data_IF_967940712503
#
_entry.id   IF_967940712503
#
_cell.length_a   1.000
_cell.length_b   1.000
_cell.length_c   1.000
_cell.angle_alpha   90.00
_cell.angle_beta   90.00
_cell.angle_gamma   90.00
#
_symmetry.space_group_name_H-M   'P 1'
#
loop_
_entity.id
_entity.type
_entity.pdbx_description
1 polymer ?
#
# COMPACT_ATOMS: atom_id res chain seq x y z
N UNK A 1 -8.06 17.39 4.38
CA UNK A 1 -8.45 16.11 5.03
C UNK A 1 -9.56 15.80 4.61
N UNK A 2 -11.03 16.86 4.73
CA UNK A 2 -12.09 16.36 3.38
C UNK A 2 -12.33 15.38 2.37
N UNK A 3 -11.20 16.19 1.38
CA UNK A 3 -11.23 15.94 0.24
C UNK A 3 -10.76 14.60 -0.09
N UNK A 4 -9.72 14.46 0.61
CA UNK A 4 -8.31 13.23 0.55
C UNK A 4 -9.41 11.74 0.86
N UNK A 5 -10.20 12.38 1.96
CA UNK A 5 -11.60 11.13 2.76
C UNK A 5 -11.97 10.32 1.27
N UNK A 6 -12.85 11.53 0.92
CA UNK A 6 -14.08 11.39 -0.11
C UNK A 6 -13.70 10.54 -1.16
N UNK A 7 -12.24 11.17 -2.19
CA UNK A 7 -11.55 10.66 -3.17
C UNK A 7 -11.17 9.06 -2.60
N UNK A 8 -10.20 8.89 -1.67
CA UNK A 8 -10.02 7.64 -1.52
C UNK A 8 -11.47 6.66 -1.00
N UNK A 9 -12.59 6.99 -0.81
CA UNK A 9 -13.96 6.32 -0.88
C UNK A 9 -14.42 6.09 -2.18
N UNK A 10 -14.16 6.81 -2.87
CA UNK A 10 -14.67 6.96 -4.29
C UNK A 10 -13.69 5.78 -5.13
N UNK A 11 -12.45 5.93 -5.19
CA UNK A 11 -11.50 5.49 -5.46
C UNK A 11 -11.38 4.24 -5.38
N UNK A 12 -11.81 3.69 -4.14
CA UNK A 12 -12.13 2.24 -3.27
C UNK A 12 -13.15 1.41 -4.09
N UNK A 13 -14.30 1.97 -4.05
CA UNK A 13 -15.59 2.26 -4.88
C UNK A 13 -15.56 1.59 -6.76
N UNK A 14 -14.50 2.75 -7.18
CA UNK A 14 -14.41 3.14 -8.11
C UNK A 14 -13.14 1.55 -8.75
N UNK A 15 -12.50 1.09 -8.20
CA UNK A 15 -11.69 -0.43 -8.07
C UNK A 15 -12.65 -1.53 -7.54
N UNK A 16 -13.79 -1.71 -7.36
CA UNK A 16 -14.07 -3.12 -6.98
C UNK A 16 -14.80 -3.54 -8.13
N UNK A 17 -14.87 -4.95 -7.41
CA UNK A 17 -14.82 -5.71 -9.24
C UNK A 17 -16.66 -5.69 -9.41
N UNK A 18 -17.44 -5.22 -8.02
CA UNK A 18 -18.56 -5.11 -8.02
C UNK A 18 -19.58 -4.09 -8.91
N UNK A 19 -18.65 -2.44 -8.51
CA UNK A 19 -18.84 -1.63 -9.83
C UNK A 19 -18.82 -1.90 -11.15
N UNK A 20 -17.54 -2.67 -11.53
CA UNK A 20 -17.06 -3.26 -12.78
C UNK A 20 -18.33 -3.82 -13.53
N UNK A 21 -18.92 -4.98 -12.80
CA UNK A 21 -19.53 -5.39 -13.03
C UNK A 21 -21.64 -4.30 -13.15
N UNK A 22 -21.59 -3.59 -12.70
CA UNK A 22 -22.71 -2.50 -12.39
C UNK A 22 -22.61 -1.49 -13.77
N UNK A 23 -21.05 -1.35 -13.91
CA UNK A 23 -20.54 -0.57 -15.08
C UNK A 23 -21.03 -1.20 -16.34
N UNK A 24 -20.59 -2.26 -16.90
CA UNK A 24 -20.99 -3.54 -17.78
C UNK A 24 -22.34 -3.42 -18.26
N UNK A 25 -23.39 -3.96 -16.23
CA UNK A 25 -25.12 -3.49 -17.11
C UNK A 25 -25.16 -2.40 -17.50
N UNK A 26 -24.68 -1.22 -17.38
CA UNK A 26 -24.89 0.05 -17.49
C UNK A 26 -24.65 0.44 -18.86
N UNK A 27 -23.33 0.35 -19.55
CA UNK A 27 -23.26 -0.31 -20.59
C UNK A 27 -24.08 -0.82 -21.67
N UNK A 28 -24.46 -2.40 -21.75
CA UNK A 28 -25.83 -3.40 -22.06
C UNK A 28 -27.14 -2.52 -21.99
N UNK A 29 -27.64 -1.81 -21.03
CA UNK A 29 -28.55 -1.40 -20.59
C UNK A 29 -28.88 0.19 -21.67
N UNK A 30 -27.68 0.94 -21.95
CA UNK A 30 -27.90 1.82 -22.98
C UNK A 30 -27.60 0.90 -24.28
N UNK A 31 -26.83 0.04 -24.47
CA UNK A 31 -27.11 -0.25 -25.95
C UNK A 31 -28.82 -1.11 -25.93
N UNK A 32 -29.21 -1.67 -25.24
CA UNK A 32 -30.17 -1.87 -25.79
C UNK A 32 -31.22 -1.20 -25.38
N UNK A 33 -31.74 0.07 -25.16
CA UNK A 33 -31.73 1.36 -25.59
C UNK A 33 -31.87 2.04 -26.92
N UNK A 34 -30.96 1.93 -27.60
CA UNK A 34 -30.31 2.31 -28.70
C UNK A 34 -31.54 2.00 -29.85
N UNK A 35 -32.10 0.87 -30.32
CA UNK A 35 -33.01 0.85 -30.74
C UNK A 35 -34.10 1.75 -30.62
N UNK A 36 -34.65 2.03 -29.43
CA UNK A 36 -36.03 3.10 -29.35
C UNK A 36 -35.24 4.45 -29.79
N UNK A 37 -34.05 4.62 -29.73
CA UNK A 37 -33.96 5.61 -30.22
C UNK A 37 -33.37 6.19 -31.32
N UNK A 38 -33.35 5.17 -32.40
CA UNK A 38 -32.60 5.16 -33.68
C UNK A 38 -31.49 5.15 -33.79
N UNK A 39 -30.16 5.17 -32.52
CA UNK A 39 -29.10 5.08 -33.03
C UNK A 39 -28.81 6.63 -32.75
N UNK A 40 -30.00 7.47 -32.60
CA UNK A 40 -29.39 8.69 -32.97
C UNK A 40 -28.27 9.74 -32.00
N UNK A 41 -28.13 11.18 -32.52
CA UNK A 41 -26.83 11.79 -32.30
C UNK A 41 -26.82 12.06 -30.76
N UNK A 42 -28.12 12.60 -30.22
CA UNK A 42 -28.30 12.94 -28.56
C UNK A 42 -27.77 11.33 -27.98
N UNK A 43 -28.43 10.00 -28.60
CA UNK A 43 -28.07 8.65 -28.00
C UNK A 43 -26.56 8.85 -27.68
N UNK A 44 -25.70 8.74 -28.76
CA UNK A 44 -24.57 8.37 -28.80
C UNK A 44 -23.82 9.41 -27.73
N UNK A 45 -24.67 11.09 -27.87
CA UNK A 45 -23.55 11.96 -27.25
C UNK A 45 -23.93 11.83 -26.03
N UNK A 46 -24.69 11.50 -24.74
CA UNK A 46 -25.05 11.20 -23.48
C UNK A 46 -23.98 9.98 -22.82
N UNK A 47 -23.67 8.95 -24.14
CA UNK A 47 -22.59 7.93 -23.09
C UNK A 47 -20.95 8.78 -23.76
N UNK A 48 -21.41 9.56 -24.88
CA UNK A 48 -19.45 9.76 -24.86
C UNK A 48 -19.33 11.02 -23.97
N UNK A 49 -20.26 12.03 -23.62
CA UNK A 49 -20.02 13.05 -23.03
C UNK A 49 -19.63 12.73 -21.64
N UNK A 50 -20.59 11.28 -21.00
CA UNK A 50 -20.78 10.96 -20.06
C UNK A 50 -18.99 10.35 -19.08
N UNK A 51 -18.84 9.43 -20.32
CA UNK A 51 -17.48 8.16 -19.85
C UNK A 51 -16.30 9.32 -20.06
N UNK A 52 -16.36 10.83 -20.91
CA UNK A 52 -15.45 12.03 -20.79
C UNK A 52 -15.44 12.32 -19.79
N UNK A 53 -16.78 12.57 -19.30
CA UNK A 53 -16.40 13.31 -17.75
C UNK A 53 -15.76 12.15 -16.54
N UNK A 54 -16.67 10.86 -16.64
CA UNK A 54 -16.08 10.23 -15.67
C UNK A 54 -14.25 9.88 -15.68
N UNK A 55 -13.98 9.75 -17.34
CA UNK A 55 -12.20 9.58 -17.67
C UNK A 55 -12.10 11.07 -16.74
N UNK A 56 -12.28 11.66 -17.19
CA UNK A 56 -11.54 12.94 -16.44
C UNK A 56 -11.32 13.44 -14.99
N UNK A 57 -12.38 13.07 -14.28
CA UNK A 57 -12.30 13.00 -13.17
C UNK A 57 -11.44 11.70 -12.23
N UNK A 58 -11.78 10.43 -12.94
CA UNK A 58 -10.84 9.39 -12.88
C UNK A 58 -9.39 9.20 -12.74
N UNK A 59 -8.72 10.08 -14.03
CA UNK A 59 -7.55 11.22 -13.72
C UNK A 59 -7.12 11.62 -12.67
N UNK A 60 -7.59 12.53 -12.65
CA UNK A 60 -7.80 13.55 -11.09
C UNK A 60 -7.63 12.35 -9.71
N UNK A 61 -8.59 11.31 -9.21
CA UNK A 61 -8.75 10.12 -8.19
C UNK A 61 -7.05 9.70 -8.74
N UNK A 62 -6.73 9.06 -9.67
CA UNK A 62 -5.55 8.24 -9.84
C UNK A 62 -4.29 9.16 -9.20
N UNK A 63 -4.04 10.40 -9.82
CA UNK A 63 -3.21 11.36 -9.42
C UNK A 63 -2.93 11.09 -7.99
N UNK A 64 -4.26 12.00 -7.62
CA UNK A 64 -4.44 11.85 -6.03
C UNK A 64 -3.69 10.75 -5.14
N UNK A 65 -4.27 9.66 -6.06
CA UNK A 65 -3.70 8.46 -5.17
C UNK A 65 -2.68 7.47 -5.40
N UNK A 66 -2.31 8.03 -6.31
CA UNK A 66 -0.40 7.80 -6.73
C UNK A 66 0.29 9.29 -6.34
N UNK A 67 -0.44 10.39 -5.87
CA UNK A 67 0.85 10.94 -5.19
C UNK A 67 0.59 10.75 -3.83
N UNK A 68 -0.27 10.07 -3.11
CA UNK A 68 -0.01 9.67 -1.92
C UNK A 68 0.73 8.52 -1.72
N UNK A 69 0.86 7.78 -2.86
CA UNK A 69 1.37 6.42 -2.47
C UNK A 69 2.81 5.96 -2.42
N UNK A 70 3.23 7.31 -3.38
CA UNK A 70 4.98 7.82 -3.50
C UNK A 70 5.46 8.26 -2.50
N UNK A 71 4.57 9.13 -2.26
CA UNK A 71 4.91 10.14 -0.61
C UNK A 71 5.16 8.79 0.33
N UNK A 72 4.66 7.68 0.77
CA UNK A 72 4.48 6.16 1.72
C UNK A 72 6.11 5.82 1.37
N UNK A 73 5.73 5.51 -0.15
CA UNK A 73 7.09 4.88 -0.82
C UNK A 73 8.57 5.38 -0.45
N UNK A 74 8.83 6.89 -0.52
CA UNK A 74 9.84 7.44 -0.32
C UNK A 74 10.41 7.39 1.81
N UNK A 75 9.11 7.71 1.96
CA UNK A 75 9.19 7.14 3.79
C UNK A 75 9.71 6.15 3.89
N UNK A 76 9.56 5.17 3.41
CA UNK A 76 9.63 3.63 3.55
C UNK A 76 11.29 3.26 3.10
N UNK A 77 11.51 3.74 2.11
CA UNK A 77 12.84 4.06 1.79
C UNK A 77 13.84 4.71 2.83
N UNK A 78 13.20 5.98 3.14
CA UNK A 78 14.48 6.44 4.03
C UNK A 78 14.35 5.46 5.33
N UNK A 79 13.54 4.96 5.33
CA UNK A 79 13.69 4.51 6.71
C UNK A 79 14.76 3.17 6.56
N UNK A 80 14.60 2.05 5.44
CA UNK A 80 15.61 1.22 5.51
C UNK A 80 16.76 1.77 5.03
N UNK A 81 17.13 2.64 4.44
CA UNK A 81 18.42 3.19 4.65
C UNK A 81 19.13 4.06 5.42
N UNK A 82 18.02 3.98 6.92
CA UNK A 82 18.27 4.63 7.85
C UNK A 82 18.10 3.54 8.95
N UNK A 83 18.06 2.17 8.72
CA UNK A 83 18.16 0.94 9.70
C UNK A 83 19.66 0.15 9.07
N UNK A 84 19.94 0.64 7.66
CA UNK A 84 21.00 0.14 7.44
C UNK A 84 22.37 1.05 8.29
N UNK A 85 22.12 2.32 8.01
CA UNK A 85 22.94 2.71 8.34
C UNK A 85 23.27 3.07 9.72
N UNK A 86 22.34 2.97 10.77
CA UNK A 86 22.46 2.54 11.99
C UNK A 86 22.84 1.34 12.23
N UNK A 87 22.56 0.26 11.53
CA UNK A 87 22.95 -1.38 11.88
C UNK A 87 24.60 -0.80 11.58
N UNK A 88 25.43 -0.07 10.05
CA UNK A 88 26.90 -0.15 10.11
C UNK A 88 27.50 0.36 10.93
N UNK A 89 26.70 1.74 11.36
CA UNK A 89 27.48 2.55 12.49
C UNK A 89 27.69 2.08 13.89
N UNK A 90 26.46 1.41 14.32
CA UNK A 90 26.90 -0.36 15.25
C UNK A 90 27.56 -0.65 15.05
N UNK A 91 27.52 -2.01 13.84
CA UNK A 91 29.16 -2.20 13.90
C UNK A 91 30.29 -1.58 13.49
N UNK A 92 30.67 -0.50 13.14
CA UNK A 92 31.52 0.68 13.27
C UNK A 92 31.81 0.50 14.98
N UNK A 93 31.10 1.11 15.35
CA UNK A 93 31.34 1.53 17.03
C UNK A 93 31.47 -0.17 17.60
N UNK A 94 31.56 -0.90 17.33
CA UNK A 94 32.16 -2.55 17.86
C UNK A 94 33.67 -2.18 17.32
N UNK A 95 34.24 -1.64 16.07
CA UNK A 95 35.56 -1.63 15.91
C UNK A 95 36.13 -0.87 16.89
N UNK A 96 35.45 0.47 17.04
CA UNK A 96 36.02 1.41 18.34
C UNK A 96 35.95 0.74 19.85
N UNK A 97 35.38 -0.44 20.28
CA UNK A 97 35.68 -0.24 21.72
C UNK A 97 37.01 -1.27 21.84
N UNK A 98 37.56 -1.01 22.79
CA UNK A 98 39.03 -1.93 23.63
C UNK A 98 38.18 -3.68 23.67
N UNK A 99 39.50 -4.59 23.73
CA UNK A 99 39.20 -5.44 23.90
C UNK A 99 38.63 -6.15 24.98
N UNK A 100 38.54 -5.67 25.97
CA UNK A 100 37.98 -5.64 27.23
C UNK A 100 36.63 -5.52 27.42
N UNK A 101 35.91 -4.26 26.66
CA UNK A 101 34.45 -4.21 26.33
C UNK A 101 33.99 -5.12 25.68
N UNK A 102 34.54 -5.29 24.91
CA UNK A 102 34.06 -6.34 23.39
C UNK A 102 33.70 -7.69 24.54
N UNK A 103 34.80 -8.03 25.06
CA UNK A 103 34.84 -9.18 26.17
C UNK A 103 33.35 -9.31 27.07
N UNK A 104 33.05 -8.25 27.93
CA UNK A 104 31.89 -7.92 28.78
C UNK A 104 31.05 -7.56 27.82
N UNK A 105 30.99 -7.05 26.75
CA UNK A 105 29.82 -7.02 25.90
C UNK A 105 29.19 -8.18 25.96
N UNK A 106 30.33 -9.56 25.13
CA UNK A 106 30.12 -10.89 24.64
C UNK A 106 29.64 -11.37 25.85
N UNK A 107 29.80 -11.46 27.12
CA UNK A 107 29.30 -12.29 28.65
C UNK A 107 28.28 -11.58 28.62
N UNK A 108 27.70 -10.23 28.99
CA UNK A 108 26.52 -9.98 28.91
C UNK A 108 25.00 -10.89 27.88
N UNK A 109 25.58 -10.86 26.35
CA UNK A 109 24.64 -11.45 25.61
C UNK A 109 24.68 -12.68 25.81
N UNK A 110 25.14 -13.56 26.06
CA UNK A 110 25.36 -15.12 26.03
C UNK A 110 25.36 -15.65 27.45
N UNK A 111 24.69 -14.56 28.57
CA UNK A 111 24.04 -14.66 29.37
C UNK A 111 22.67 -14.74 29.23
N UNK A 112 21.95 -13.35 28.09
CA UNK A 112 20.57 -13.33 27.86
C UNK A 112 19.71 -14.56 27.04
N UNK A 113 21.03 -14.93 25.83
CA UNK A 113 20.66 -16.32 25.49
C UNK A 113 20.68 -17.68 26.07
N UNK A 114 21.40 -17.94 27.25
CA UNK A 114 21.25 -18.78 28.37
C UNK A 114 20.26 -18.98 29.05
N UNK A 115 19.78 -17.41 29.61
CA UNK A 115 18.17 -18.12 30.42
C UNK A 115 16.92 -17.62 29.09
N UNK A 116 16.97 -17.47 28.28
CA UNK A 116 16.11 -18.13 27.09
C UNK A 116 15.65 -19.21 27.24
N UNK A 117 16.98 -19.59 27.05
CA UNK A 117 17.05 -21.54 26.76
C UNK A 117 16.18 -22.27 27.92
N UNK A 118 16.56 -21.51 29.32
CA UNK A 118 15.57 -22.31 30.50
C UNK A 118 13.98 -22.69 30.30
N UNK A 119 13.56 -21.77 29.60
CA UNK A 119 12.40 -21.35 29.72
C UNK A 119 11.44 -22.51 28.66
N UNK A 120 12.21 -23.24 27.61
CA UNK A 120 11.42 -23.93 26.90
C UNK A 120 10.91 -25.59 28.01
N UNK A 121 9.54 -25.66 27.81
CA UNK A 121 9.31 -26.83 28.23
C UNK A 121 9.93 -28.11 27.82
N UNK A 122 10.89 -28.97 28.13
CA UNK A 122 11.29 -30.46 27.84
C UNK A 122 9.80 -30.83 27.80
N UNK A 123 9.60 -31.44 26.43
CA UNK A 123 8.82 -32.37 26.08
C UNK A 123 9.20 -33.87 26.44
N UNK A 124 8.83 -34.24 27.84
CA UNK A 124 8.86 -35.86 27.54
C UNK A 124 7.55 -36.83 27.20
N UNK A 125 8.13 -37.58 25.74
CA UNK A 125 7.56 -38.47 25.84
C UNK A 125 8.11 -39.60 24.50
N UNK A 126 7.92 -40.80 24.41
CA UNK A 126 8.12 -41.41 25.47
C UNK A 126 9.55 -42.49 24.54
#
# INVERSE_FOLDING_TARGET
MKFSRFAQGLSKWAGSARTFIAAIGLICLWAITGPWFHYNDTWQLIINTSTTIITFLMVFLIQNTQNRDNDVLHIKIDELLRVTKDAQNALLSLDKLDHKELRALRKEYSAIGASETLGAPTRSDP
#
